data_IF_813650110879
#
_entry.id   IF_813650110879
#
_cell.length_a   1.000
_cell.length_b   1.000
_cell.length_c   1.000
_cell.angle_alpha   90.00
_cell.angle_beta   90.00
_cell.angle_gamma   90.00
#
_symmetry.space_group_name_H-M   'P 1'
#
loop_
_entity.id
_entity.type
_entity.pdbx_description
1 polymer ?
#
# COMPACT_ATOMS: atom_id res chain seq x y z
N UNK A 1 -7.84 -63.44 -53.17
CA UNK A 1 -7.59 -63.94 -51.57
C UNK A 1 -7.53 -62.13 -51.44
N UNK A 2 -8.13 -61.70 -50.36
CA UNK A 2 -8.17 -60.77 -49.68
C UNK A 2 -8.32 -59.86 -49.74
N UNK A 3 -8.93 -58.37 -50.27
CA UNK A 3 -9.22 -57.31 -48.82
C UNK A 3 -8.32 -55.97 -49.19
N UNK A 4 -8.76 -54.56 -49.71
CA UNK A 4 -9.20 -54.12 -48.84
C UNK A 4 -8.12 -53.46 -47.94
N UNK A 5 -8.34 -51.50 -47.70
CA UNK A 5 -9.13 -50.40 -48.66
C UNK A 5 -8.45 -49.59 -48.11
N UNK A 6 -8.97 -48.47 -48.45
CA UNK A 6 -8.81 -46.96 -48.59
C UNK A 6 -7.87 -46.24 -47.35
N UNK A 7 -8.07 -45.18 -47.68
CA UNK A 7 -8.60 -43.56 -46.95
C UNK A 7 -7.24 -43.09 -46.01
N UNK A 8 -6.31 -42.26 -46.25
CA UNK A 8 -6.76 -40.59 -45.53
C UNK A 8 -5.36 -40.12 -45.12
N UNK A 9 -5.60 -38.84 -45.56
CA UNK A 9 -5.42 -37.05 -45.57
C UNK A 9 -4.59 -37.15 -44.27
N UNK A 10 -3.35 -36.31 -44.26
CA UNK A 10 -3.19 -34.62 -43.83
C UNK A 10 -1.92 -34.72 -43.38
N UNK A 11 -2.01 -33.73 -44.12
CA UNK A 11 -0.04 -33.11 -43.99
C UNK A 11 -0.41 -31.93 -43.01
N UNK A 12 0.16 -32.10 -42.06
CA UNK A 12 0.13 -30.99 -40.52
C UNK A 12 0.81 -30.09 -41.16
N UNK A 13 0.41 -28.62 -40.55
CA UNK A 13 1.38 -26.93 -40.89
C UNK A 13 2.22 -26.86 -39.61
N UNK A 14 3.38 -26.44 -39.66
CA UNK A 14 4.48 -25.77 -38.97
C UNK A 14 3.66 -25.00 -37.34
N UNK A 15 4.11 -25.81 -36.44
CA UNK A 15 4.54 -24.81 -35.16
C UNK A 15 5.85 -25.33 -34.45
N UNK A 16 6.68 -24.23 -33.97
CA UNK A 16 7.83 -24.05 -33.64
C UNK A 16 8.13 -24.61 -31.88
N UNK A 17 9.08 -25.14 -32.11
CA UNK A 17 9.46 -25.56 -30.67
C UNK A 17 9.74 -24.61 -29.15
N UNK A 18 8.53 -24.44 -28.59
CA UNK A 18 8.30 -23.80 -27.17
C UNK A 18 9.01 -24.88 -26.18
N UNK A 19 10.63 -24.49 -26.14
CA UNK A 19 10.97 -24.86 -24.44
C UNK A 19 10.64 -25.02 -23.47
N UNK A 20 9.32 -25.88 -22.97
CA UNK A 20 8.62 -26.11 -21.11
C UNK A 20 10.02 -25.68 -20.80
N UNK A 21 10.21 -25.25 -19.40
CA UNK A 21 10.85 -25.34 -18.17
C UNK A 21 9.60 -25.14 -17.43
N UNK A 22 9.20 -26.72 -16.96
CA UNK A 22 8.26 -26.82 -15.42
C UNK A 22 9.55 -27.12 -14.53
N UNK A 23 9.05 -25.86 -13.60
CA UNK A 23 9.71 -26.18 -12.29
C UNK A 23 8.65 -26.10 -11.13
N UNK A 24 8.06 -27.04 -10.11
CA UNK A 24 7.05 -27.11 -9.13
C UNK A 24 7.99 -26.78 -8.06
N UNK A 25 8.36 -26.42 -6.98
CA UNK A 25 6.79 -26.29 -5.75
C UNK A 25 7.30 -25.07 -4.54
N UNK A 26 6.48 -24.93 -3.43
CA UNK A 26 6.56 -23.62 -3.06
C UNK A 26 7.31 -23.47 -1.43
N UNK A 27 7.61 -22.28 -1.37
CA UNK A 27 8.08 -21.88 -0.07
C UNK A 27 7.41 -20.49 0.78
N UNK A 28 6.53 -20.56 1.51
CA UNK A 28 6.44 -19.42 2.71
C UNK A 28 7.44 -18.71 2.74
N UNK A 29 7.79 -17.23 2.05
CA UNK A 29 8.37 -16.14 2.46
C UNK A 29 7.34 -15.04 2.70
N UNK A 30 7.37 -14.44 4.05
CA UNK A 30 6.96 -13.55 4.84
C UNK A 30 7.41 -11.86 4.25
N UNK A 31 6.48 -11.70 3.35
CA UNK A 31 7.53 -10.41 3.05
C UNK A 31 6.94 -9.29 4.36
N UNK A 32 8.12 -9.24 5.00
CA UNK A 32 8.30 -8.17 5.72
C UNK A 32 8.59 -6.55 5.09
N UNK A 33 7.16 -5.81 5.26
CA UNK A 33 8.14 -4.65 4.19
C UNK A 33 8.49 -3.77 5.60
N UNK A 34 9.69 -4.18 5.40
CA UNK A 34 11.01 -3.27 5.92
C UNK A 34 11.29 -1.99 5.46
N UNK A 35 10.56 -0.87 5.76
CA UNK A 35 11.12 0.97 5.60
C UNK A 35 12.56 0.51 5.21
N UNK A 36 13.47 0.17 4.45
CA UNK A 36 14.88 0.38 4.79
C UNK A 36 15.52 1.86 4.52
N UNK A 37 14.51 3.08 5.36
CA UNK A 37 15.71 4.33 5.84
C UNK A 37 17.31 4.01 6.50
N UNK A 38 18.37 3.66 5.04
CA UNK A 38 19.35 3.71 5.59
C UNK A 38 19.95 5.01 4.70
N UNK A 39 19.79 5.94 6.32
CA UNK A 39 20.96 6.79 6.63
C UNK A 39 20.83 6.98 7.60
N UNK A 40 21.74 6.13 8.59
CA UNK A 40 22.43 6.95 9.85
C UNK A 40 22.52 8.19 10.05
N UNK A 41 21.32 8.82 10.97
CA UNK A 41 21.66 10.02 11.92
C UNK A 41 21.38 9.78 13.15
N UNK A 42 22.66 10.59 14.24
CA UNK A 42 22.62 9.89 15.21
C UNK A 42 21.62 10.94 15.78
N UNK A 43 20.73 10.65 16.43
CA UNK A 43 19.53 10.97 17.44
C UNK A 43 20.13 10.98 18.89
N UNK A 44 21.04 12.19 19.49
CA UNK A 44 20.82 12.07 20.78
C UNK A 44 19.68 12.09 21.79
N UNK A 45 19.51 11.44 22.53
CA UNK A 45 18.29 11.47 23.50
C UNK A 45 18.76 12.33 24.74
N UNK A 46 18.14 13.22 24.35
CA UNK A 46 18.56 14.16 25.63
C UNK A 46 17.26 14.70 25.77
N UNK A 47 16.28 14.06 26.51
CA UNK A 47 14.75 13.98 26.88
C UNK A 47 14.85 14.76 28.39
N UNK A 48 15.44 16.27 28.74
CA UNK A 48 15.14 16.57 29.70
C UNK A 48 13.37 17.37 29.65
N UNK A 49 12.85 16.89 30.61
CA UNK A 49 11.70 17.00 30.95
C UNK A 49 11.04 18.27 31.00
N UNK A 50 9.87 18.35 30.68
CA UNK A 50 8.78 19.23 30.86
C UNK A 50 7.44 18.60 30.79
N UNK A 51 6.49 18.48 31.50
CA UNK A 51 4.87 18.08 32.31
C UNK A 51 4.24 18.51 31.35
N UNK A 52 4.01 19.02 30.54
CA UNK A 52 3.02 20.22 29.30
C UNK A 52 2.97 19.66 28.24
N UNK A 53 1.65 19.12 27.91
CA UNK A 53 1.43 18.58 26.60
C UNK A 53 2.32 18.48 25.53
N UNK A 54 2.88 16.51 25.31
CA UNK A 54 4.21 16.70 24.82
C UNK A 54 3.26 16.86 23.32
N UNK A 55 3.25 17.46 22.43
CA UNK A 55 2.38 17.17 21.19
C UNK A 55 2.93 16.62 20.32
N UNK A 56 2.60 14.87 20.39
CA UNK A 56 2.90 14.20 19.26
C UNK A 56 3.01 14.27 18.15
N UNK A 57 4.22 13.86 17.34
CA UNK A 57 4.75 14.50 15.96
C UNK A 57 3.46 13.66 15.06
N UNK A 58 2.84 14.25 13.78
CA UNK A 58 1.68 14.20 13.40
C UNK A 58 2.61 12.68 12.55
N UNK A 59 1.64 11.73 12.49
CA UNK A 59 1.84 10.56 12.05
C UNK A 59 0.50 9.40 11.26
N UNK A 60 0.78 8.82 10.07
CA UNK A 60 -0.33 8.40 9.75
C UNK A 60 -1.44 7.41 10.25
N UNK A 61 -2.58 7.39 10.45
CA UNK A 61 -3.53 6.94 11.79
C UNK A 61 -4.09 6.15 10.60
N UNK A 62 -4.63 4.45 10.49
CA UNK A 62 -4.84 3.65 9.93
C UNK A 62 -6.47 3.84 10.32
N UNK A 63 -7.36 4.04 9.87
CA UNK A 63 -9.05 3.81 10.71
C UNK A 63 -9.63 2.66 9.85
N UNK A 64 -9.28 1.82 8.88
CA UNK A 64 -9.85 0.72 8.22
C UNK A 64 -9.29 -0.15 8.30
N UNK A 65 -9.67 -0.91 8.93
CA UNK A 65 -9.04 -2.58 8.97
C UNK A 65 -9.20 -3.54 8.61
N UNK A 66 -8.99 -4.16 6.90
CA UNK A 66 -9.03 -4.98 6.02
C UNK A 66 -8.81 -6.07 6.41
N UNK A 67 -9.97 -7.30 6.96
CA UNK A 67 -9.47 -8.68 7.09
C UNK A 67 -9.40 -9.53 5.75
N UNK A 68 -7.74 -10.25 5.62
CA UNK A 68 -7.53 -10.76 4.68
C UNK A 68 -8.30 -12.00 4.55
N UNK A 69 -8.63 -12.67 5.27
CA UNK A 69 -9.22 -14.16 5.96
C UNK A 69 -10.72 -14.40 5.64
N UNK A 70 -11.14 -13.05 5.79
CA UNK A 70 -13.13 -13.42 6.27
C UNK A 70 -13.09 -12.16 4.94
N UNK A 71 -12.87 -11.56 4.09
CA UNK A 71 -12.81 -10.25 3.20
C UNK A 71 -13.87 -9.06 3.88
N UNK A 72 -13.52 -9.20 4.93
CA UNK A 72 -14.19 -8.32 6.11
C UNK A 72 -13.53 -6.43 5.89
N UNK A 73 -14.07 -5.40 6.14
CA UNK A 73 -13.81 -4.04 6.73
C UNK A 73 -14.33 -4.00 8.01
N UNK A 74 -13.09 -3.38 8.51
CA UNK A 74 -13.77 -2.78 10.02
C UNK A 74 -13.11 -1.08 10.08
N UNK A 75 -14.15 -0.31 10.96
CA UNK A 75 -13.92 1.27 11.04
C UNK A 75 -13.48 0.87 12.18
N UNK A 76 -12.10 1.69 12.46
CA UNK A 76 -11.59 2.40 14.29
C UNK A 76 -12.65 3.82 13.98
N UNK A 77 -13.36 3.67 14.44
CA UNK A 77 -14.03 4.78 15.15
C UNK A 77 -13.59 5.41 16.13
N UNK A 78 -13.01 4.64 16.95
CA UNK A 78 -12.43 5.73 18.25
C UNK A 78 -10.88 6.77 17.83
N UNK A 79 -10.52 5.69 16.66
CA UNK A 79 -9.07 6.99 16.21
C UNK A 79 -9.41 7.65 15.24
N UNK A 80 -10.83 7.36 14.53
CA UNK A 80 -11.55 8.40 13.43
C UNK A 80 -12.42 9.69 13.88
N UNK A 81 -12.93 9.13 15.54
CA UNK A 81 -13.35 10.63 16.79
C UNK A 81 -12.04 11.13 17.03
N UNK A 82 -11.02 10.96 17.19
CA UNK A 82 -10.07 11.49 17.99
C UNK A 82 -9.12 12.14 16.93
N UNK A 83 -9.31 12.29 15.77
CA UNK A 83 -9.08 12.86 14.29
C UNK A 83 -10.12 14.39 13.90
N UNK A 84 -11.23 13.85 14.08
CA UNK A 84 -12.37 15.13 13.35
C UNK A 84 -13.42 15.00 14.43
N UNK A 85 -13.47 14.65 15.17
CA UNK A 85 -13.60 15.43 17.19
C UNK A 85 -13.25 16.43 17.89
N UNK A 86 -12.17 16.80 17.22
CA UNK A 86 -10.92 17.99 18.43
C UNK A 86 -11.78 19.09 18.02
N UNK A 87 -12.21 19.82 19.02
CA UNK A 87 -12.49 21.24 19.43
C UNK A 87 -12.48 22.33 18.35
N UNK A 88 -11.52 22.47 17.55
CA UNK A 88 -10.31 23.35 16.65
C UNK A 88 -11.18 22.87 15.45
N UNK A 89 -11.83 21.38 14.88
CA UNK A 89 -12.05 21.00 13.51
C UNK A 89 -13.34 20.51 13.14
N UNK A 90 -13.68 20.38 14.58
CA UNK A 90 -15.35 20.02 14.39
C UNK A 90 -16.40 20.28 13.63
N UNK A 91 -16.38 21.39 13.58
CA UNK A 91 -17.21 22.49 13.24
C UNK A 91 -17.19 23.44 11.98
N UNK A 92 -16.07 22.50 11.13
CA UNK A 92 -15.65 22.94 10.03
C UNK A 92 -15.80 22.34 9.21
N UNK A 93 -16.08 22.88 7.80
CA UNK A 93 -16.41 22.58 6.74
C UNK A 93 -15.06 21.48 6.21
N UNK A 94 -15.74 20.07 6.18
CA UNK A 94 -14.07 19.31 5.58
C UNK A 94 -13.83 18.79 4.25
N UNK A 95 -13.39 19.24 3.19
CA UNK A 95 -12.31 18.41 2.37
C UNK A 95 -11.77 17.56 2.48
N UNK A 96 -12.13 15.97 1.65
CA UNK A 96 -11.58 14.71 1.67
C UNK A 96 -10.75 14.64 0.85
N UNK A 97 -9.72 14.11 0.03
CA UNK A 97 -8.75 14.05 -0.83
C UNK A 97 -8.76 12.96 -0.68
N UNK A 98 -8.51 12.17 -1.42
CA UNK A 98 -8.26 10.93 -1.76
C UNK A 98 -7.73 9.98 -3.00
N UNK A 99 -6.46 9.14 -2.86
CA UNK A 99 -5.97 8.43 -3.75
C UNK A 99 -6.13 6.98 -3.73
N UNK A 100 -6.76 6.53 -5.02
CA UNK A 100 -6.78 4.81 -5.08
C UNK A 100 -6.38 4.60 -6.53
N UNK A 101 -5.93 3.24 -6.48
CA UNK A 101 -5.36 2.33 -7.64
C UNK A 101 -4.44 1.28 -7.48
N UNK A 102 -4.12 0.75 -8.59
CA UNK A 102 -3.24 -0.52 -8.30
C UNK A 102 -1.98 -0.21 -7.34
N UNK A 103 -1.40 -1.58 -6.75
CA UNK A 103 -0.31 -1.88 -5.74
C UNK A 103 0.86 -1.38 -6.38
N UNK A 104 2.07 -0.44 -5.48
CA UNK A 104 2.97 -0.06 -5.85
C UNK A 104 3.05 0.90 -7.08
N UNK A 105 1.99 1.50 -7.39
CA UNK A 105 2.04 2.75 -8.19
C UNK A 105 2.35 4.35 -7.50
N UNK A 106 3.40 3.89 -6.80
CA UNK A 106 3.43 5.44 -6.02
C UNK A 106 2.02 6.32 -5.83
N UNK A 107 1.37 6.02 -4.81
CA UNK A 107 0.35 6.37 -3.95
C UNK A 107 0.68 7.26 -2.80
N UNK A 108 1.74 6.45 -2.24
CA UNK A 108 1.72 7.03 -0.82
C UNK A 108 3.28 8.20 -0.97
N UNK A 109 4.04 7.80 -1.98
CA UNK A 109 4.72 9.38 -2.82
C UNK A 109 4.28 10.23 -2.97
N UNK A 110 3.08 10.09 -4.05
CA UNK A 110 1.90 11.40 -3.91
C UNK A 110 1.21 12.02 -2.52
N UNK A 111 1.04 11.28 -2.06
CA UNK A 111 0.04 11.45 -0.71
C UNK A 111 1.42 12.28 0.09
N UNK A 112 3.07 11.37 0.02
CA UNK A 112 3.67 12.75 0.94
C UNK A 112 4.41 14.36 0.29
N UNK A 113 4.40 14.41 -1.19
CA UNK A 113 4.35 15.53 -2.02
C UNK A 113 2.91 16.34 -1.46
N UNK A 114 1.95 15.90 -1.52
CA UNK A 114 0.84 16.67 -1.17
C UNK A 114 0.93 17.34 0.28
N UNK A 115 1.38 16.44 1.04
CA UNK A 115 1.80 16.76 2.67
C UNK A 115 2.72 18.03 2.71
N UNK A 116 3.96 17.58 1.98
CA UNK A 116 4.67 18.56 1.99
C UNK A 116 4.56 20.23 1.52
N UNK A 117 3.76 19.94 0.55
CA UNK A 117 2.98 21.01 0.00
C UNK A 117 2.01 21.88 0.85
N UNK A 118 1.19 21.32 1.78
CA UNK A 118 0.33 21.64 2.49
C UNK A 118 1.46 22.56 3.93
N UNK A 119 2.15 21.57 4.70
CA UNK A 119 3.28 22.15 5.72
C UNK A 119 4.00 23.71 5.22
N UNK A 120 4.24 23.42 3.58
CA UNK A 120 4.88 24.65 3.65
C UNK A 120 3.85 25.83 3.34
N UNK A 121 3.01 25.43 2.86
CA UNK A 121 2.27 26.94 2.46
C UNK A 121 1.81 27.41 4.07
N UNK A 122 1.39 26.85 5.10
CA UNK A 122 1.41 26.93 6.65
C UNK A 122 2.05 28.22 6.92
N UNK A 123 3.38 27.69 6.56
CA UNK A 123 4.66 27.98 7.16
C UNK A 123 5.13 29.37 6.18
N UNK A 124 4.24 29.74 5.31
CA UNK A 124 4.52 30.71 4.10
C UNK A 124 3.90 32.05 4.54
N UNK A 125 3.14 32.15 5.39
CA UNK A 125 2.23 33.15 6.04
C UNK A 125 2.55 33.59 7.00
N UNK A 126 3.79 34.67 7.04
CA UNK A 126 4.76 35.77 7.55
C UNK A 126 5.56 36.39 6.93
#
# INVERSE_FOLDING_TARGET
>A
MAEGDEVSRRQQPHQGLRRRRRTSDPSTGVNHVSSTTLLGENYEDDDLVNSDEVMKKPCPVQIVLAHEDDHNFELDEEALEQILLQEHIRDLNIVVVSVAGAFRKGKSFLLDFMLRYMYNKVNSVF
#
